data_IF_139919043739
#
_entry.id   IF_139919043739
#
_cell.length_a   1.000
_cell.length_b   1.000
_cell.length_c   1.000
_cell.angle_alpha   90.00
_cell.angle_beta   90.00
_cell.angle_gamma   90.00
#
_symmetry.space_group_name_H-M   'P 1'
#
loop_
_entity.id
_entity.type
_entity.pdbx_description
1 polymer ?
#
# COMPACT_ATOMS: atom_id res chain seq x y z
N UNK A 1 20.66 -26.11 -15.13
CA UNK A 1 20.68 -24.90 -15.08
C UNK A 1 21.37 -24.29 -13.92
N UNK A 2 22.21 -23.58 -13.77
CA UNK A 2 22.96 -22.75 -12.42
C UNK A 2 22.32 -21.40 -12.83
N UNK A 3 21.16 -21.13 -11.92
CA UNK A 3 20.40 -20.16 -12.04
C UNK A 3 21.22 -19.60 -10.60
N UNK A 4 22.37 -18.29 -11.32
CA UNK A 4 22.94 -17.59 -10.19
C UNK A 4 22.38 -16.38 -9.39
N UNK A 5 21.07 -16.44 -8.51
CA UNK A 5 20.60 -15.43 -8.07
C UNK A 5 21.57 -14.32 -7.78
N UNK A 6 21.59 -13.02 -7.19
CA UNK A 6 22.31 -11.91 -7.19
C UNK A 6 21.39 -11.13 -6.05
N UNK A 7 22.42 -11.17 -5.16
CA UNK A 7 22.01 -9.99 -3.94
C UNK A 7 21.56 -8.37 -4.68
N UNK A 8 20.35 -7.76 -4.32
CA UNK A 8 20.14 -7.26 -5.07
C UNK A 8 19.31 -6.68 -5.85
N UNK A 9 19.12 -7.93 -6.75
CA UNK A 9 18.48 -8.31 -7.59
C UNK A 9 16.80 -8.53 -7.66
N UNK A 10 16.33 -7.83 -8.11
CA UNK A 10 14.98 -7.68 -8.43
C UNK A 10 14.03 -9.61 -9.18
N UNK A 11 13.09 -10.06 -8.69
CA UNK A 11 12.95 -11.54 -9.05
C UNK A 11 11.09 -11.51 -8.54
N UNK A 12 10.62 -12.05 -9.80
CA UNK A 12 9.36 -12.57 -9.10
C UNK A 12 9.07 -13.76 -8.87
N UNK A 13 8.65 -13.91 -7.71
CA UNK A 13 7.67 -15.44 -6.92
C UNK A 13 6.38 -15.08 -6.72
N UNK A 14 6.35 -16.25 -6.19
CA UNK A 14 4.84 -16.97 -5.75
C UNK A 14 4.91 -16.81 -4.02
N UNK A 15 3.98 -16.29 -3.54
CA UNK A 15 3.48 -17.05 -2.12
C UNK A 15 3.43 -17.96 -2.28
N UNK A 16 4.03 -19.18 -1.18
CA UNK A 16 3.22 -20.11 -1.14
C UNK A 16 2.40 -20.31 0.21
N UNK A 17 2.76 -19.74 1.29
CA UNK A 17 2.38 -19.46 2.76
C UNK A 17 2.32 -18.30 2.99
N UNK A 18 1.74 -17.57 4.13
CA UNK A 18 1.43 -16.59 4.95
C UNK A 18 1.74 -17.22 6.46
N UNK A 19 2.94 -16.87 7.00
CA UNK A 19 3.20 -16.93 8.54
C UNK A 19 3.03 -15.40 9.54
N UNK A 20 2.61 -15.48 11.03
CA UNK A 20 2.80 -14.23 11.28
C UNK A 20 4.11 -13.48 11.55
N UNK A 21 5.12 -14.13 10.99
CA UNK A 21 6.55 -13.38 11.32
C UNK A 21 7.26 -13.36 9.78
N UNK A 22 6.63 -13.51 9.07
CA UNK A 22 6.60 -13.46 7.42
C UNK A 22 5.72 -14.07 6.41
N UNK A 23 6.27 -14.05 5.28
CA UNK A 23 5.89 -14.74 3.82
C UNK A 23 6.94 -15.38 3.26
N UNK A 24 6.36 -16.96 2.95
CA UNK A 24 7.23 -17.93 1.93
C UNK A 24 6.87 -17.95 1.09
N UNK A 25 7.86 -18.01 0.00
CA UNK A 25 7.82 -17.63 -1.40
C UNK A 25 8.74 -18.72 -2.18
N UNK A 26 8.63 -19.09 -3.25
CA UNK A 26 8.45 -19.63 -4.10
C UNK A 26 9.27 -19.21 -5.36
N UNK A 27 10.68 -19.48 -6.25
CA UNK A 27 10.72 -18.35 -7.01
C UNK A 27 10.47 -19.34 -8.32
N UNK A 28 10.87 -19.24 -9.80
CA UNK A 28 9.94 -19.81 -10.68
C UNK A 28 11.35 -21.35 -11.23
N UNK A 29 12.40 -21.30 -10.15
CA UNK A 29 13.23 -22.10 -10.39
C UNK A 29 13.21 -23.16 -9.10
N UNK A 30 12.06 -23.13 -8.57
CA UNK A 30 11.68 -24.05 -7.63
C UNK A 30 12.70 -23.61 -6.05
N UNK A 31 13.30 -22.70 -6.34
CA UNK A 31 14.55 -22.02 -4.91
C UNK A 31 13.26 -21.32 -3.64
N UNK A 32 13.25 -21.92 -3.00
CA UNK A 32 12.38 -21.11 -1.43
C UNK A 32 13.33 -20.16 -1.20
N UNK A 33 12.22 -19.03 -0.83
CA UNK A 33 12.57 -18.02 -0.12
C UNK A 33 11.72 -17.46 1.06
N UNK A 34 12.13 -16.66 1.74
CA UNK A 34 11.25 -15.88 3.10
C UNK A 34 11.36 -14.58 2.91
N UNK A 35 10.81 -13.78 2.73
CA UNK A 35 10.08 -12.20 3.39
C UNK A 35 9.77 -12.75 4.84
N UNK A 36 10.84 -11.31 5.53
CA UNK A 36 10.69 -11.64 7.02
C UNK A 36 9.08 -9.98 6.98
N UNK A 37 8.41 -10.32 8.13
CA UNK A 37 7.53 -9.01 8.35
C UNK A 37 7.83 -7.62 8.22
N UNK A 38 9.82 -7.58 8.99
CA UNK A 38 10.15 -6.31 8.70
C UNK A 38 10.53 -5.94 7.71
N UNK A 39 10.70 -6.77 6.26
CA UNK A 39 10.81 -6.01 4.51
C UNK A 39 9.60 -6.46 4.07
N UNK A 40 8.35 -6.46 4.45
CA UNK A 40 6.84 -6.60 4.27
C UNK A 40 6.60 -4.78 4.15
N UNK A 41 6.63 -4.48 5.64
CA UNK A 41 6.15 -3.44 6.41
C UNK A 41 6.90 -2.72 7.49
N UNK A 42 7.22 -1.81 8.03
CA UNK A 42 7.95 -0.78 9.05
C UNK A 42 6.73 -1.10 10.11
N UNK A 43 5.21 -1.52 9.93
CA UNK A 43 4.82 -1.37 11.09
C UNK A 43 4.38 -2.84 11.82
N UNK A 44 3.70 -3.51 12.88
CA UNK A 44 3.14 -4.57 13.34
C UNK A 44 2.14 -4.64 12.59
N UNK A 45 2.03 -5.26 11.43
CA UNK A 45 0.19 -5.66 11.56
C UNK A 45 0.26 -7.35 11.59
N UNK A 46 -0.70 -6.87 12.06
CA UNK A 46 -1.86 -8.65 12.93
C UNK A 46 -2.10 -9.18 11.84
N UNK A 47 -2.53 -8.63 10.36
CA UNK A 47 -3.05 -9.25 8.84
C UNK A 47 -2.21 -9.53 7.88
N UNK A 48 -1.08 -9.82 8.07
CA UNK A 48 0.00 -9.87 6.85
C UNK A 48 -1.02 -10.22 5.66
N UNK A 49 -2.03 -11.33 5.84
CA UNK A 49 -3.05 -11.92 5.19
C UNK A 49 -3.73 -10.48 3.92
N UNK A 50 -4.24 -9.16 4.42
CA UNK A 50 -4.82 -8.24 3.78
C UNK A 50 -3.65 -7.55 2.65
N UNK A 51 -2.57 -7.89 2.62
CA UNK A 51 -1.31 -7.51 1.83
C UNK A 51 -1.20 -8.40 0.66
N UNK A 52 -0.70 -9.78 1.49
CA UNK A 52 -0.12 -10.99 0.47
C UNK A 52 -1.34 -11.95 0.68
N UNK A 53 -1.59 -12.47 -0.36
CA UNK A 53 -2.74 -13.82 -0.74
C UNK A 53 -1.26 -14.75 -1.38
N UNK A 54 -1.98 -16.42 -0.55
CA UNK A 54 -1.14 -17.51 -1.15
C UNK A 54 -1.66 -16.97 -2.65
N UNK A 55 -0.82 -18.04 -3.06
CA UNK A 55 -0.38 -17.69 -4.65
C UNK A 55 -0.26 -16.61 -5.60
N UNK A 56 -0.33 -15.42 -4.80
CA UNK A 56 0.38 -14.55 -5.53
C UNK A 56 1.43 -14.37 -5.88
N UNK A 57 1.90 -13.96 -6.84
CA UNK A 57 3.39 -13.52 -7.51
C UNK A 57 3.02 -12.00 -7.29
N UNK A 58 4.52 -11.63 -6.21
CA UNK A 58 4.98 -10.19 -6.23
C UNK A 58 6.50 -10.66 -6.74
N UNK A 59 6.75 -8.85 -7.13
CA UNK A 59 8.61 -8.92 -7.17
C UNK A 59 8.69 -8.29 -6.10
N UNK A 60 10.24 -9.34 -5.63
CA UNK A 60 10.28 -8.97 -3.87
C UNK A 60 12.25 -8.70 -4.46
N UNK A 61 13.09 -8.08 -3.50
CA UNK A 61 14.58 -7.50 -3.97
C UNK A 61 15.23 -8.86 -3.17
N UNK A 62 16.01 -9.49 -3.89
CA UNK A 62 17.06 -10.38 -3.07
C UNK A 62 18.12 -9.46 -2.08
N UNK A 63 18.00 -9.94 -0.77
CA UNK A 63 18.87 -9.39 0.74
C UNK A 63 19.75 -9.99 0.38
N UNK A 64 19.82 -11.72 0.73
CA UNK A 64 21.08 -12.30 0.88
C UNK A 64 20.56 -13.91 0.33
N UNK A 65 21.42 -15.11 0.39
CA UNK A 65 21.38 -16.09 0.34
C UNK A 65 22.44 -16.59 1.12
N UNK A 66 21.26 -17.60 1.36
CA UNK A 66 21.91 -18.72 2.55
C UNK A 66 23.14 -19.88 1.96
N UNK A 67 23.87 -20.68 2.87
CA UNK A 67 24.77 -21.60 2.61
C UNK A 67 23.93 -22.70 1.78
N UNK A 68 22.14 -22.88 2.40
CA UNK A 68 21.67 -23.82 2.08
C UNK A 68 21.09 -23.30 0.55
N UNK A 69 20.87 -21.91 0.02
CA UNK A 69 20.53 -21.82 -1.16
C UNK A 69 19.10 -21.24 -0.56
N UNK A 70 18.57 -20.79 0.22
CA UNK A 70 17.56 -20.43 0.70
C UNK A 70 17.64 -18.65 0.68
N UNK A 71 16.47 -18.37 0.14
CA UNK A 71 16.64 -16.66 -0.27
C UNK A 71 15.92 -15.96 0.78
N UNK A 72 17.18 -14.82 1.11
CA UNK A 72 16.26 -13.89 1.57
C UNK A 72 15.59 -12.60 1.21
N UNK A 73 14.40 -12.16 1.11
CA UNK A 73 13.60 -11.14 0.23
C UNK A 73 13.24 -10.24 0.47
N UNK A 74 13.04 -8.88 0.31
CA UNK A 74 12.38 -7.89 0.65
C UNK A 74 10.57 -7.31 -0.70
N UNK A 75 10.07 -6.90 0.05
CA UNK A 75 9.16 -6.09 -0.75
C UNK A 75 8.99 -4.57 -0.70
N UNK A 76 9.93 -3.92 0.62
CA UNK A 76 9.71 -2.83 0.62
C UNK A 76 10.21 -2.03 -0.36
N UNK A 77 11.08 -2.57 -1.00
CA UNK A 77 11.59 -1.94 -2.20
C UNK A 77 10.50 -1.71 -3.60
N UNK A 78 9.90 -2.70 -3.76
CA UNK A 78 8.25 -2.34 -4.84
C UNK A 78 7.33 -1.81 -4.84
N UNK A 79 7.33 -0.71 -5.69
CA UNK A 79 5.79 -0.14 -6.04
C UNK A 79 4.74 -0.94 -5.24
N UNK A 80 4.23 -2.27 -5.30
CA UNK A 80 3.03 -2.45 -4.57
C UNK A 80 2.53 -1.82 -3.17
N UNK A 81 3.57 -1.99 -2.58
CA UNK A 81 3.50 -1.14 -0.76
C UNK A 81 3.22 -0.18 -1.40
N UNK A 82 4.41 0.70 -2.09
CA UNK A 82 4.16 2.60 -2.26
C UNK A 82 2.60 2.89 -2.51
N UNK A 83 2.00 1.40 -3.47
CA UNK A 83 0.78 2.34 -3.85
C UNK A 83 -0.18 2.03 -2.83
N UNK A 84 -0.34 1.10 -2.07
CA UNK A 84 -0.85 -0.02 -0.89
C UNK A 84 -1.00 1.55 -0.12
N UNK A 85 0.51 2.15 0.63
CA UNK A 85 0.23 3.22 1.48
C UNK A 85 -0.72 4.67 0.72
N UNK A 86 -0.13 4.84 -0.14
CA UNK A 86 -0.97 5.72 -1.27
C UNK A 86 -2.24 5.92 -1.27
N UNK A 87 -2.91 4.23 -1.26
CA UNK A 87 -4.23 4.37 -1.41
C UNK A 87 -5.25 4.69 0.03
N UNK A 88 -4.23 3.97 0.93
CA UNK A 88 -4.61 4.59 2.43
C UNK A 88 -4.69 5.79 2.91
N UNK A 89 -3.76 6.45 2.32
CA UNK A 89 -3.81 7.97 2.94
C UNK A 89 -4.53 8.49 2.11
N UNK A 90 -5.07 8.37 1.01
CA UNK A 90 -6.10 9.11 0.00
C UNK A 90 -7.61 8.33 0.81
N UNK A 91 -7.78 7.54 1.22
CA UNK A 91 -8.53 6.59 1.92
C UNK A 91 -9.33 7.47 3.34
N UNK A 92 -8.27 7.65 3.83
CA UNK A 92 -8.21 8.85 5.17
C UNK A 92 -8.62 9.57 5.37
N UNK A 93 -8.04 10.40 3.78
CA UNK A 93 -8.47 12.06 3.74
C UNK A 93 -9.98 12.31 3.43
N UNK A 94 -9.94 11.24 2.26
CA UNK A 94 -11.38 11.36 2.01
C UNK A 94 -13.17 10.84 3.22
N UNK A 95 -12.13 10.32 3.76
CA UNK A 95 -13.23 9.43 5.29
C UNK A 95 -13.44 10.84 6.16
N UNK A 96 -12.43 12.15 6.05
CA UNK A 96 -11.89 12.91 7.29
C UNK A 96 -12.72 14.05 6.01
N UNK A 97 -12.95 14.45 5.22
CA UNK A 97 -13.76 15.03 4.42
C UNK A 97 -15.11 15.20 4.40
N UNK A 98 -15.69 13.68 4.44
CA UNK A 98 -16.61 12.83 4.48
C UNK A 98 -17.30 13.52 6.05
N UNK A 99 -16.91 12.88 6.99
CA UNK A 99 -17.18 13.61 8.32
C UNK A 99 -17.16 14.84 8.55
N UNK A 100 -16.15 15.64 8.04
CA UNK A 100 -16.64 17.59 7.94
C UNK A 100 -17.50 17.47 7.54
N UNK A 101 -17.70 17.07 6.30
CA UNK A 101 -19.16 17.79 5.36
C UNK A 101 -20.10 17.22 6.37
N UNK A 102 -20.49 16.02 7.50
CA UNK A 102 -21.46 15.96 7.88
C UNK A 102 -21.93 16.58 9.13
N UNK A 103 -20.86 17.44 10.05
CA UNK A 103 -21.14 18.44 10.58
C UNK A 103 -21.04 19.94 10.02
N UNK A 104 -20.43 20.09 9.43
CA UNK A 104 -19.99 21.81 8.77
C UNK A 104 -21.23 22.29 7.31
N UNK A 105 -21.75 21.50 6.52
CA UNK A 105 -21.95 21.91 5.26
C UNK A 105 -23.53 21.98 4.81
N UNK A 106 -24.55 21.64 5.92
CA UNK A 106 -25.62 21.89 5.99
C UNK A 106 -25.72 23.27 5.96
N UNK A 107 -25.10 23.92 7.14
CA UNK A 107 -25.84 25.64 7.41
C UNK A 107 -25.41 26.42 6.23
N UNK A 108 -23.61 26.03 5.31
CA UNK A 108 -23.32 26.72 4.51
C UNK A 108 -24.42 26.30 2.95
N UNK A 109 -24.89 25.08 3.02
CA UNK A 109 -25.45 25.10 1.69
C UNK A 109 -26.68 25.60 1.45
N UNK A 110 -27.59 26.06 3.02
CA UNK A 110 -28.51 27.00 3.20
C UNK A 110 -28.24 28.57 2.95
N UNK A 111 -27.31 29.26 3.17
CA UNK A 111 -26.50 30.70 3.24
C UNK A 111 -26.23 31.18 1.65
N UNK A 112 -25.74 29.63 0.97
CA UNK A 112 -25.61 30.36 -0.93
C UNK A 112 -26.55 30.76 -1.45
N UNK A 113 -27.58 30.44 -1.35
CA UNK A 113 -28.52 31.20 -2.15
C UNK A 113 -28.98 32.89 -1.27
N UNK A 114 -28.87 33.09 -0.61
CA UNK A 114 -28.77 34.37 0.28
C UNK A 114 -27.69 35.57 0.11
N UNK A 115 -26.50 34.76 -0.20
CA UNK A 115 -25.36 35.67 -0.59
C UNK A 115 -25.39 35.74 -1.83
N UNK A 116 -25.93 34.97 -2.95
CA UNK A 116 -26.00 35.32 -4.35
C UNK A 116 -27.00 36.64 -4.79
N UNK A 117 -28.53 36.87 -3.62
CA UNK A 117 -29.35 37.65 -3.71
C UNK A 117 -28.54 39.00 -3.04
N UNK A 118 -27.85 38.84 -2.05
CA UNK A 118 -27.01 40.40 -1.81
C UNK A 118 -26.03 41.20 -2.53
N UNK A 119 -25.19 40.06 -3.00
CA UNK A 119 -24.22 40.64 -4.12
C UNK A 119 -24.94 41.29 -5.36
N UNK A 120 -25.92 40.76 -6.14
CA UNK A 120 -26.50 41.45 -7.25
C UNK A 120 -26.90 42.97 -6.41
N UNK A 121 -27.08 43.47 -5.11
CA UNK A 121 -28.39 44.41 -5.01
C UNK A 121 -26.79 45.79 -4.88
N UNK A 122 -25.55 45.28 -5.06
CA UNK A 122 -24.63 46.29 -4.75
C UNK A 122 -23.94 46.98 -6.46
N UNK A 123 -24.19 45.91 -7.18
CA UNK A 123 -23.92 46.52 -8.52
C UNK A 123 -24.37 47.59 -9.59
N UNK A 124 -25.79 47.82 -8.80
CA UNK A 124 -26.61 49.46 -9.74
C UNK A 124 -27.19 50.57 -9.01
N UNK A 125 -25.49 51.31 -8.12
CA UNK A 125 -26.27 52.46 -7.51
C UNK A 125 -24.44 53.03 -7.55
N UNK A 126 -24.37 53.59 -9.07
CA UNK A 126 -23.69 54.86 -9.79
C UNK A 126 -24.46 55.65 -10.61
#
# INVERSE_FOLDING_TARGET
MNHHYKVGQHIKVRVTGIQPYGAFVETPDHTEGLIHISEIMDDYVHNLKKFLSEGQVVKAKILSIDDEGKLNLSLKDNDYFKNYERKKEKQSVLDEIRETEKYGFQTLKERLPVWIKQSKRAIHND
#
